data_IF_183588802672
#
_entry.id   IF_183588802672
#
_cell.length_a   1.000
_cell.length_b   1.000
_cell.length_c   1.000
_cell.angle_alpha   90.00
_cell.angle_beta   90.00
_cell.angle_gamma   90.00
#
_symmetry.space_group_name_H-M   'P 1'
#
loop_
_entity.id
_entity.type
_entity.pdbx_description
1 polymer ?
#
# COMPACT_ATOMS: atom_id res chain seq x y z
N UNK A 1 11.38 25.09 3.35
CA UNK A 1 10.82 23.88 3.31
C UNK A 1 9.55 24.35 3.55
N UNK A 2 8.65 23.91 3.11
CA UNK A 2 7.18 24.03 2.82
C UNK A 2 6.24 23.65 4.30
N UNK A 3 5.70 24.44 4.84
CA UNK A 3 4.94 24.08 5.91
C UNK A 3 4.77 22.65 6.79
N UNK A 4 4.21 21.61 5.61
CA UNK A 4 4.03 20.71 6.00
C UNK A 4 5.58 19.77 6.59
N UNK A 5 6.62 20.23 6.03
CA UNK A 5 7.89 19.66 6.27
C UNK A 5 8.48 20.15 7.36
N UNK A 6 8.36 21.17 7.80
CA UNK A 6 8.37 21.98 9.19
C UNK A 6 7.82 21.13 10.53
N UNK A 7 6.56 20.57 10.00
CA UNK A 7 5.47 20.68 11.43
C UNK A 7 6.19 19.14 11.43
N UNK A 8 6.18 18.04 10.52
CA UNK A 8 6.80 16.80 10.44
C UNK A 8 8.42 16.90 11.31
N UNK A 9 9.09 17.23 11.01
CA UNK A 9 10.69 17.83 11.20
C UNK A 9 10.04 18.22 13.00
N UNK A 10 9.57 19.21 13.41
CA UNK A 10 8.98 19.26 14.85
C UNK A 10 8.23 18.27 15.87
N UNK A 11 7.59 17.34 14.97
CA UNK A 11 7.09 15.93 15.59
C UNK A 11 8.48 15.11 15.90
N UNK A 12 9.20 15.10 14.58
CA UNK A 12 10.42 14.46 14.88
C UNK A 12 11.49 14.35 15.98
N UNK A 13 11.05 15.97 16.04
CA UNK A 13 11.82 16.19 17.68
C UNK A 13 11.54 16.38 18.93
N UNK A 14 10.02 16.17 18.86
CA UNK A 14 9.14 16.33 19.52
C UNK A 14 9.30 14.39 20.60
N UNK A 15 9.01 13.27 19.54
CA UNK A 15 9.79 12.15 19.65
C UNK A 15 11.02 11.94 19.91
N UNK A 16 12.03 13.02 20.12
CA UNK A 16 13.40 12.43 19.83
C UNK A 16 13.76 11.38 18.86
N UNK A 17 13.28 11.80 17.89
CA UNK A 17 13.82 11.02 16.58
C UNK A 17 14.89 12.06 15.63
N UNK A 18 16.02 11.84 15.89
CA UNK A 18 17.01 12.45 14.95
C UNK A 18 17.15 12.51 13.97
N UNK A 19 16.25 11.84 12.99
CA UNK A 19 16.67 11.85 11.20
C UNK A 19 14.80 11.36 10.95
N UNK A 20 14.95 12.03 9.98
CA UNK A 20 13.51 12.13 9.20
C UNK A 20 13.54 12.23 7.52
N UNK A 21 13.16 10.48 7.18
CA UNK A 21 12.98 10.27 5.53
C UNK A 21 11.91 11.39 5.26
N UNK A 22 12.16 11.75 4.23
CA UNK A 22 10.94 12.92 3.34
C UNK A 22 11.48 12.49 1.57
N UNK A 23 10.63 11.66 0.79
CA UNK A 23 11.00 11.00 -0.06
C UNK A 23 11.91 12.45 -1.27
N UNK A 24 11.08 13.91 -1.16
CA UNK A 24 10.86 14.90 -2.35
C UNK A 24 12.07 15.89 -1.49
N UNK A 25 12.90 15.30 -0.33
CA UNK A 25 14.46 15.51 0.22
C UNK A 25 15.11 14.69 0.11
N UNK A 26 15.09 13.24 0.34
CA UNK A 26 15.88 12.34 0.32
C UNK A 26 16.51 11.96 -1.23
N UNK A 27 15.48 11.87 -2.13
CA UNK A 27 15.86 11.29 -3.07
C UNK A 27 16.03 12.76 -4.44
N UNK A 28 17.36 12.71 -5.09
CA UNK A 28 17.37 13.61 -5.93
C UNK A 28 16.74 13.26 -7.45
N UNK A 29 15.81 14.13 -7.45
CA UNK A 29 14.90 14.50 -8.12
C UNK A 29 14.93 14.26 -9.52
N UNK A 30 16.17 15.00 -10.08
CA UNK A 30 16.91 15.04 -11.27
C UNK A 30 17.35 14.13 -11.96
N UNK A 31 17.73 12.83 -11.16
CA UNK A 31 18.79 11.80 -11.44
C UNK A 31 18.05 10.62 -11.44
N UNK A 32 17.99 9.57 -12.09
CA UNK A 32 16.78 8.56 -12.46
C UNK A 32 17.93 7.27 -12.03
N UNK A 33 19.36 7.46 -11.63
CA UNK A 33 19.61 6.08 -10.86
C UNK A 33 19.68 6.48 -9.40
N UNK A 34 19.70 7.76 -8.79
CA UNK A 34 19.51 7.95 -7.56
C UNK A 34 18.05 7.34 -7.36
N UNK A 35 17.26 8.06 -8.04
CA UNK A 35 15.51 7.31 -7.68
C UNK A 35 15.57 6.02 -8.27
N UNK A 36 16.47 5.60 -9.04
CA UNK A 36 16.16 3.92 -8.96
C UNK A 36 16.60 3.53 -7.64
N UNK A 37 17.70 3.77 -7.59
CA UNK A 37 18.24 3.10 -6.29
C UNK A 37 17.34 3.27 -5.11
N UNK A 38 17.13 4.50 -4.55
CA UNK A 38 16.47 4.80 -3.36
C UNK A 38 14.87 4.19 -3.48
N UNK A 39 14.71 3.91 -4.51
CA UNK A 39 12.86 3.64 -4.69
C UNK A 39 12.84 1.67 -4.42
N UNK A 40 14.21 1.89 -4.90
CA UNK A 40 14.30 -0.16 -4.54
C UNK A 40 14.69 -0.15 -3.03
N UNK A 41 14.96 0.74 -1.97
CA UNK A 41 15.60 0.65 -0.79
C UNK A 41 14.18 1.00 -0.12
N UNK A 42 13.26 2.00 -0.59
CA UNK A 42 11.68 2.25 0.05
C UNK A 42 11.20 1.17 1.09
N UNK A 43 11.38 0.33 0.91
CA UNK A 43 10.11 -0.79 1.27
C UNK A 43 11.23 -1.05 2.83
N UNK A 44 12.38 -0.78 2.47
CA UNK A 44 13.37 -1.12 3.94
C UNK A 44 13.61 -0.49 4.87
N UNK A 45 13.71 0.94 3.82
CA UNK A 45 12.91 2.28 4.72
C UNK A 45 12.17 2.53 5.65
N UNK A 46 10.80 2.15 5.20
CA UNK A 46 9.20 2.29 5.67
C UNK A 46 9.43 1.01 6.81
N UNK A 47 10.00 -0.46 6.35
CA UNK A 47 10.05 -1.46 7.43
C UNK A 47 10.74 -1.11 8.63
N UNK A 48 11.72 -0.34 8.56
CA UNK A 48 12.62 0.24 9.49
C UNK A 48 12.67 1.39 10.19
N UNK A 49 11.71 1.86 10.11
CA UNK A 49 11.16 3.02 10.55
C UNK A 49 11.09 3.01 11.90
N UNK A 50 11.16 3.97 12.93
CA UNK A 50 10.09 3.99 14.13
C UNK A 50 9.23 3.99 14.02
N UNK A 51 8.42 5.11 13.07
CA UNK A 51 7.10 5.78 12.59
C UNK A 51 6.59 6.39 11.53
N UNK A 52 5.58 5.99 10.31
CA UNK A 52 5.55 6.20 9.52
C UNK A 52 4.49 7.85 9.63
N UNK A 53 4.29 8.76 9.28
CA UNK A 53 3.34 10.17 9.44
C UNK A 53 2.34 9.70 7.89
N UNK A 54 1.72 9.17 8.53
CA UNK A 54 0.57 9.49 6.79
C UNK A 54 -0.54 10.65 7.19
N UNK A 55 -1.23 11.15 6.05
CA UNK A 55 -2.21 12.07 5.72
C UNK A 55 -3.26 11.49 5.30
N UNK A 56 -4.63 11.67 5.58
CA UNK A 56 -5.50 10.70 4.59
C UNK A 56 -5.44 11.43 3.89
N UNK A 57 -5.58 12.64 3.12
CA UNK A 57 -5.13 12.87 1.50
C UNK A 57 -4.69 12.48 0.48
N UNK A 58 -3.31 12.05 1.54
CA UNK A 58 -2.31 11.68 0.83
C UNK A 58 -2.72 9.67 0.26
N UNK A 59 -3.05 9.13 0.84
CA UNK A 59 -3.54 7.82 0.59
C UNK A 59 -4.26 7.58 -0.20
N UNK A 60 -4.31 8.70 -1.03
CA UNK A 60 -4.96 8.51 -2.68
C UNK A 60 -3.81 8.47 -4.00
N UNK A 61 -2.50 8.69 -2.76
CA UNK A 61 -1.25 8.73 -4.05
C UNK A 61 -0.90 7.52 -4.17
N UNK A 62 -0.19 7.13 -5.27
CA UNK A 62 -0.12 5.51 -5.96
C UNK A 62 0.99 5.28 -5.03
N UNK A 63 2.30 5.81 -4.83
CA UNK A 63 3.61 5.69 -4.22
C UNK A 63 3.09 5.37 -2.70
N UNK A 64 2.17 6.06 -1.96
CA UNK A 64 1.95 5.62 -0.47
C UNK A 64 1.18 4.42 -0.42
N UNK A 65 1.53 3.28 -1.55
CA UNK A 65 0.98 1.93 -1.12
C UNK A 65 2.23 1.34 -0.78
N UNK A 66 3.19 1.39 -1.21
CA UNK A 66 4.66 0.89 -0.47
C UNK A 66 4.73 1.86 1.17
N UNK A 67 4.63 2.95 1.29
CA UNK A 67 4.68 3.73 2.62
C UNK A 67 3.32 2.85 3.09
N UNK A 68 2.55 2.32 3.18
CA UNK A 68 1.43 1.90 4.06
C UNK A 68 2.16 0.37 4.23
N UNK A 69 2.16 -0.37 3.16
CA UNK A 69 2.30 -1.90 3.18
C UNK A 69 3.71 -1.94 3.86
N UNK A 70 4.74 -1.48 4.06
CA UNK A 70 6.17 -1.79 4.75
C UNK A 70 5.91 -0.86 6.14
N UNK A 71 5.45 0.09 6.19
CA UNK A 71 5.73 0.62 8.01
C UNK A 71 4.75 -0.01 8.48
N UNK A 72 5.95 -0.30 10.08
CA UNK A 72 5.13 -1.44 10.67
C UNK A 72 4.80 -0.76 11.96
N UNK A 73 4.85 1.09 11.77
CA UNK A 73 3.97 1.95 12.93
C UNK A 73 3.87 3.05 11.79
N UNK A 74 2.52 3.07 11.63
CA UNK A 74 1.82 4.06 11.04
C UNK A 74 1.02 5.46 12.30
N UNK A 75 1.12 6.40 12.08
CA UNK A 75 0.41 7.35 12.85
C UNK A 75 -0.62 8.65 11.48
N UNK A 76 -1.60 8.10 11.32
CA UNK A 76 -2.30 9.05 10.86
C UNK A 76 -3.40 10.45 11.14
N UNK A 77 -2.79 11.23 10.50
CA UNK A 77 -3.77 12.58 10.59
C UNK A 77 -4.89 12.90 10.09
N UNK A 78 -6.20 12.62 10.78
CA UNK A 78 -7.11 12.66 10.20
C UNK A 78 -8.05 14.20 10.19
N UNK A 79 -8.74 14.66 9.52
CA UNK A 79 -9.39 16.07 9.82
C UNK A 79 -9.73 16.45 11.09
N UNK A 80 -10.29 15.13 11.87
CA UNK A 80 -10.67 15.27 13.34
C UNK A 80 -10.18 14.92 14.13
N UNK A 81 -9.39 13.94 14.12
CA UNK A 81 -8.79 12.77 14.73
C UNK A 81 -7.56 12.28 14.61
N UNK A 82 -6.66 12.30 15.14
CA UNK A 82 -5.58 10.87 14.79
C UNK A 82 -5.89 9.32 15.54
N UNK A 83 -4.71 9.13 14.54
CA UNK A 83 -5.02 7.41 14.46
C UNK A 83 -3.61 6.92 14.23
N UNK A 84 -3.62 5.63 15.80
CA UNK A 84 -2.55 4.93 15.71
C UNK A 84 -2.65 3.59 14.83
N UNK A 85 -2.02 2.83 14.66
CA UNK A 85 -1.57 1.29 14.25
C UNK A 85 -0.45 0.89 14.05
N UNK A 86 -0.30 -0.21 14.47
CA UNK A 86 1.59 -1.15 14.58
C UNK A 86 1.02 -2.24 14.19
N UNK A 87 1.58 -2.99 13.29
CA UNK A 87 1.39 -4.04 12.50
C UNK A 87 1.75 -5.15 13.32
N UNK A 88 0.83 -5.59 14.53
CA UNK A 88 0.88 -7.17 14.70
C UNK A 88 -0.18 -7.91 14.69
N UNK A 89 -0.50 -9.07 14.40
CA UNK A 89 -1.48 -9.98 14.33
C UNK A 89 -2.61 -10.01 14.30
N UNK A 90 -2.73 -8.86 15.75
CA UNK A 90 -3.98 -8.54 16.54
C UNK A 90 -4.42 -7.39 16.18
N UNK A 91 -4.72 -6.22 15.17
CA UNK A 91 -4.51 -5.48 15.14
C UNK A 91 -5.48 -4.55 15.36
N UNK A 92 -6.09 -3.29 16.60
CA UNK A 92 -6.71 -2.40 17.01
C UNK A 92 -6.03 -1.07 16.94
N UNK A 93 -6.78 -0.49 15.72
CA UNK A 93 -6.45 1.02 15.03
C UNK A 93 -6.55 1.74 16.27
N UNK A 94 -5.86 2.34 16.99
CA UNK A 94 -6.13 3.01 17.90
C UNK A 94 -6.54 4.58 18.17
N UNK A 95 -7.59 5.48 18.32
CA UNK A 95 -7.79 6.64 18.32
C UNK A 95 -6.92 7.66 19.06
N UNK A 96 -7.45 8.89 18.95
CA UNK A 96 -6.61 9.78 20.03
C UNK A 96 -6.82 10.02 21.22
N UNK A 97 -8.40 9.86 21.28
CA UNK A 97 -9.11 9.91 22.47
C UNK A 97 -9.32 8.13 23.12
N UNK A 98 -8.42 7.26 22.56
CA UNK A 98 -8.23 6.04 22.82
C UNK A 98 -9.47 5.05 22.94
N UNK A 99 -10.35 5.48 22.21
CA UNK A 99 -11.52 4.80 21.52
C UNK A 99 -10.92 3.70 20.60
N UNK A 100 -11.31 2.56 20.24
CA UNK A 100 -11.15 1.21 19.87
C UNK A 100 -12.33 1.25 18.25
N UNK A 101 -11.87 1.44 17.53
CA UNK A 101 -12.78 1.58 16.46
C UNK A 101 -12.84 0.07 15.74
N UNK A 102 -13.42 -0.99 16.60
CA UNK A 102 -13.21 -2.52 16.21
C UNK A 102 -14.53 -2.64 14.72
N UNK A 103 -14.53 -1.73 14.15
CA UNK A 103 -15.34 -1.83 13.02
C UNK A 103 -14.63 -1.26 12.07
N UNK A 104 -13.52 -0.97 12.11
CA UNK A 104 -12.44 -0.90 11.01
C UNK A 104 -11.95 -2.54 10.50
N UNK A 105 -12.73 -2.92 9.41
CA UNK A 105 -12.19 -4.40 9.01
C UNK A 105 -10.93 -4.83 8.68
N UNK A 106 -9.88 -4.61 9.53
CA UNK A 106 -8.46 -5.23 9.80
C UNK A 106 -8.13 -6.27 10.23
N UNK A 107 -9.28 -6.69 10.59
CA UNK A 107 -9.32 -8.32 11.37
C UNK A 107 -9.25 -9.06 9.87
N UNK A 108 -9.84 -8.84 8.74
CA UNK A 108 -9.51 -9.80 7.66
C UNK A 108 -8.40 -9.07 6.92
N UNK A 109 -7.89 -8.26 6.84
CA UNK A 109 -6.61 -8.11 6.06
C UNK A 109 -5.20 -8.29 6.77
N UNK A 110 -5.71 -8.81 8.22
CA UNK A 110 -4.25 -9.06 9.21
C UNK A 110 -3.91 -10.57 8.89
N UNK A 111 -4.84 -11.51 8.88
CA UNK A 111 -4.73 -13.03 8.30
C UNK A 111 -4.62 -12.96 6.41
N UNK A 112 -4.57 -12.03 5.93
CA UNK A 112 -4.21 -11.86 4.31
C UNK A 112 -3.67 -11.17 4.66
N UNK A 113 -2.18 -10.33 5.72
CA UNK A 113 -1.02 -9.72 5.72
C UNK A 113 0.10 -10.86 5.50
N UNK A 114 0.34 -11.48 4.30
CA UNK A 114 1.19 -12.39 3.88
C UNK A 114 2.26 -11.59 4.13
N UNK A 115 2.76 -10.51 4.04
CA UNK A 115 3.83 -10.09 5.11
C UNK A 115 4.20 -10.52 5.98
N UNK A 116 3.15 -10.61 7.31
CA UNK A 116 3.99 -11.26 8.25
C UNK A 116 3.90 -11.97 8.57
N UNK A 117 3.32 -13.20 7.72
CA UNK A 117 3.35 -14.21 7.89
C UNK A 117 5.11 -14.98 7.57
N UNK A 118 5.34 -15.89 8.52
CA UNK A 118 6.81 -16.51 9.00
C UNK A 118 6.89 -17.76 7.64
N UNK A 119 5.78 -18.69 7.41
CA UNK A 119 5.94 -19.25 6.68
C UNK A 119 5.35 -18.75 5.30
N UNK A 120 5.96 -20.26 4.60
CA UNK A 120 5.68 -19.99 2.54
C UNK A 120 4.24 -20.15 2.21
N UNK A 121 4.21 -19.86 1.22
CA UNK A 121 2.61 -19.80 0.76
C UNK A 121 2.16 -21.59 0.80
N UNK A 122 0.93 -21.85 0.97
CA UNK A 122 0.59 -22.89 0.67
C UNK A 122 -0.35 -24.03 0.06
N UNK A 123 -0.68 -22.68 -1.02
CA UNK A 123 -1.61 -22.76 -1.98
C UNK A 123 -2.56 -21.53 -2.61
N UNK A 124 -2.96 -22.57 -3.16
CA UNK A 124 -4.19 -21.22 -4.47
C UNK A 124 -4.80 -19.85 -3.44
N UNK A 125 -4.89 -20.03 -2.11
CA UNK A 125 -5.59 -19.21 -1.31
C UNK A 125 -4.57 -18.21 -1.20
N UNK A 126 -3.16 -18.57 -0.89
CA UNK A 126 -2.22 -17.15 -0.54
C UNK A 126 -2.08 -16.55 -1.62
N UNK A 127 -2.85 -16.40 -2.97
CA UNK A 127 -2.80 -15.24 -3.92
C UNK A 127 -3.76 -14.32 -3.49
N UNK A 128 -4.97 -14.43 -3.19
CA UNK A 128 -5.84 -13.50 -2.54
C UNK A 128 -4.95 -12.18 -1.90
N UNK A 129 -3.64 -12.73 -0.95
CA UNK A 129 -2.73 -11.54 -0.60
C UNK A 129 -1.99 -11.30 -1.34
N UNK A 130 -1.85 -11.24 -2.53
CA UNK A 130 -1.73 -10.44 -4.04
C UNK A 130 -2.73 -9.77 -4.04
N UNK A 131 -3.46 -10.30 -4.31
CA UNK A 131 -4.81 -9.08 -5.41
C UNK A 131 -5.46 -8.54 -4.27
N UNK A 132 -5.68 -8.69 -3.35
CA UNK A 132 -6.76 -7.46 -2.76
C UNK A 132 -5.66 -6.48 -2.84
N UNK A 133 -4.48 -6.70 -1.96
CA UNK A 133 -4.14 -5.44 -1.95
C UNK A 133 -3.42 -4.92 -3.21
N UNK A 134 -3.68 -5.51 -4.23
CA UNK A 134 -3.16 -4.68 -5.49
C UNK A 134 -4.64 -4.37 -6.14
N UNK A 135 -5.79 -4.58 -5.79
CA UNK A 135 -7.18 -4.04 -6.27
C UNK A 135 -7.68 -2.76 -5.58
N UNK A 136 -6.72 -2.83 -3.80
CA UNK A 136 -7.23 -1.28 -3.09
C UNK A 136 -5.99 -0.10 -3.88
N UNK A 137 -4.65 -0.72 -4.69
CA UNK A 137 -3.85 0.00 -5.44
C UNK A 137 -4.01 0.65 -6.19
N UNK A 138 -4.83 -0.16 -7.11
CA UNK A 138 -5.53 0.30 -8.95
C UNK A 138 -6.37 1.43 -8.27
N UNK A 139 -7.25 1.59 -7.13
CA UNK A 139 -7.63 2.37 -7.39
C UNK A 139 -7.44 4.10 -6.98
N UNK A 140 -5.97 4.32 -6.55
CA UNK A 140 -5.02 4.78 -6.58
C UNK A 140 -4.57 6.12 -7.28
N UNK A 141 -4.42 7.54 -7.24
CA UNK A 141 -5.10 8.25 -8.56
C UNK A 141 -3.22 8.47 -8.90
N UNK A 142 -2.48 8.42 -10.18
CA UNK A 142 -0.93 7.92 -10.36
C UNK A 142 -1.13 9.55 -11.06
N UNK A 143 -0.27 10.34 -10.45
CA UNK A 143 0.40 11.40 -11.81
C UNK A 143 1.12 11.31 -12.63
N UNK A 144 1.95 9.98 -12.61
CA UNK A 144 2.70 9.38 -13.58
C UNK A 144 2.25 8.27 -14.06
N UNK A 145 1.53 7.23 -15.36
CA UNK A 145 1.39 6.05 -15.31
C UNK A 145 2.76 5.11 -15.33
N UNK A 146 3.67 5.97 -15.81
CA UNK A 146 5.23 5.16 -15.67
C UNK A 146 5.10 4.63 -14.31
N UNK A 147 4.62 4.86 -13.38
CA UNK A 147 5.45 4.88 -11.85
C UNK A 147 4.27 3.77 -11.22
N UNK A 148 3.63 2.96 -12.13
CA UNK A 148 2.08 1.89 -11.56
C UNK A 148 3.10 1.35 -10.89
N UNK A 149 4.23 0.10 -11.91
CA UNK A 149 4.87 -0.91 -11.18
C UNK A 149 5.87 -0.64 -10.77
N UNK A 150 6.55 0.19 -10.89
CA UNK A 150 7.85 0.65 -9.38
C UNK A 150 6.81 0.87 -8.22
N UNK A 151 5.79 1.58 -8.29
CA UNK A 151 4.96 1.23 -6.80
C UNK A 151 4.98 0.56 -6.52
N UNK A 152 4.66 -0.97 -6.55
CA UNK A 152 4.36 -2.10 -6.33
C UNK A 152 5.42 -3.10 -6.50
N UNK A 153 6.69 -2.42 -6.91
CA UNK A 153 7.73 -3.40 -7.40
C UNK A 153 8.23 -3.92 -6.17
N UNK A 154 8.40 -3.82 -4.67
CA UNK A 154 9.20 -3.89 -3.99
C UNK A 154 7.96 -5.29 -3.26
N UNK A 155 6.66 -5.06 -3.54
CA UNK A 155 5.88 -5.84 -2.84
C UNK A 155 5.63 -7.31 -3.81
N UNK A 156 5.95 -7.42 -5.04
CA UNK A 156 6.19 -8.44 -6.04
C UNK A 156 7.03 -9.31 -5.49
N UNK A 157 8.66 -8.39 -5.46
CA UNK A 157 9.90 -9.22 -5.01
C UNK A 157 9.35 -9.91 -3.48
N UNK A 158 8.76 -9.29 -2.86
CA UNK A 158 8.61 -9.92 -1.56
C UNK A 158 7.21 -11.27 -1.97
N UNK A 159 6.68 -10.78 -2.39
CA UNK A 159 5.51 -11.92 -2.92
C UNK A 159 6.46 -13.20 -3.74
N UNK A 160 6.95 -13.38 -4.61
CA UNK A 160 7.81 -14.25 -5.43
C UNK A 160 8.97 -14.82 -4.29
N UNK A 161 9.48 -14.28 -3.31
CA UNK A 161 10.13 -14.84 -2.78
C UNK A 161 9.14 -15.44 -1.44
N UNK A 162 8.13 -15.18 -1.21
CA UNK A 162 7.24 -16.09 -0.43
C UNK A 162 6.60 -17.39 -1.09
N UNK A 163 5.82 -17.17 -2.40
CA UNK A 163 5.70 -18.35 -3.10
C UNK A 163 6.72 -19.35 -3.98
N UNK A 164 7.82 -18.59 -4.07
CA UNK A 164 8.51 -19.09 -5.42
C UNK A 164 8.14 -19.07 -6.59
N UNK A 165 7.56 -18.33 -7.21
CA UNK A 165 6.31 -18.36 -8.24
C UNK A 165 7.37 -16.93 -9.12
N UNK A 166 7.42 -17.23 -10.38
CA UNK A 166 7.81 -16.08 -11.51
C UNK A 166 6.92 -14.97 -11.44
N UNK A 167 7.17 -13.75 -11.28
CA UNK A 167 6.22 -12.84 -11.46
C UNK A 167 6.56 -12.03 -13.20
N UNK A 168 5.41 -12.04 -13.91
CA UNK A 168 5.28 -11.58 -14.99
C UNK A 168 4.48 -10.30 -15.60
N UNK A 169 4.54 -9.43 -14.68
CA UNK A 169 4.06 -7.85 -15.15
C UNK A 169 2.98 -7.42 -14.38
N UNK A 170 3.26 -8.20 -13.15
CA UNK A 170 1.71 -7.88 -11.75
C UNK A 170 1.13 -8.94 -12.14
N UNK A 171 1.60 -10.04 -13.06
CA UNK A 171 1.10 -11.46 -12.63
C UNK A 171 1.68 -12.36 -12.15
N UNK A 172 1.06 -13.76 -12.32
CA UNK A 172 2.27 -14.49 -11.61
C UNK A 172 1.86 -16.11 -12.67
N UNK A 173 3.18 -16.74 -12.84
CA UNK A 173 3.43 -17.67 -13.90
C UNK A 173 2.16 -19.06 -13.48
N UNK A 174 2.36 -19.90 -12.32
CA UNK A 174 2.02 -20.26 -11.45
C UNK A 174 0.21 -20.27 -11.46
N UNK A 175 -0.73 -18.93 -11.47
CA UNK A 175 -2.13 -18.53 -10.93
C UNK A 175 -1.83 -17.31 -12.19
N UNK A 176 -1.51 -17.49 -13.46
CA UNK A 176 -2.19 -17.09 -14.88
C UNK A 176 -3.43 -17.09 -14.80
N UNK A 177 -4.22 -18.26 -14.42
CA UNK A 177 -5.39 -18.97 -15.12
C UNK A 177 -6.43 -17.66 -13.68
N UNK A 178 -5.82 -17.20 -12.83
CA UNK A 178 -6.69 -16.48 -11.59
C UNK A 178 -6.96 -15.13 -12.07
N UNK A 179 -5.53 -15.00 -12.73
CA UNK A 179 -5.00 -13.47 -12.66
C UNK A 179 -5.42 -12.70 -14.26
N UNK A 180 -5.84 -13.70 -15.05
CA UNK A 180 -6.28 -12.88 -16.43
C UNK A 180 -8.31 -13.14 -15.98
N UNK A 181 -8.65 -13.56 -15.00
CA UNK A 181 -10.06 -13.55 -15.21
C UNK A 181 -10.56 -11.83 -14.73
N UNK A 182 -11.06 -11.63 -15.12
CA UNK A 182 -11.89 -10.13 -15.02
C UNK A 182 -13.15 -10.68 -13.91
N UNK A 183 -12.59 -9.75 -12.76
CA UNK A 183 -13.79 -9.37 -11.89
C UNK A 183 -15.15 -8.04 -11.94
N UNK A 184 -15.68 -8.58 -12.10
CA UNK A 184 -17.19 -7.74 -12.07
C UNK A 184 -17.48 -7.46 -10.97
N UNK A 185 -16.90 -5.18 -11.03
CA UNK A 185 -16.56 -5.04 -10.24
C UNK A 185 -18.45 -4.46 -9.16
N UNK A 186 -19.29 -5.04 -8.59
CA UNK A 186 -20.35 -5.19 -8.10
C UNK A 186 -21.01 -4.06 -7.88
N UNK A 187 -20.61 -2.67 -8.08
CA UNK A 187 -20.91 -1.60 -7.74
C UNK A 187 -22.28 -0.75 -8.79
N UNK A 188 -21.71 -1.59 -9.96
CA UNK A 188 -23.06 -0.71 -10.94
C UNK A 188 -23.57 -2.24 -11.48
N UNK A 189 -24.49 -2.61 -10.96
CA UNK A 189 -25.63 -3.38 -10.94
C UNK A 189 -26.39 -3.10 -12.71
N UNK A 190 -25.83 -2.79 -13.76
CA UNK A 190 -26.90 -2.56 -14.93
C UNK A 190 -27.40 -3.91 -15.22
N UNK A 191 -28.45 -3.78 -15.29
CA UNK A 191 -29.50 -5.06 -15.94
C UNK A 191 -28.74 -5.37 -17.23
N UNK A 192 -29.25 -6.62 -17.94
CA UNK A 192 -28.73 -6.84 -19.28
C UNK A 192 -29.11 -6.31 -20.19
N UNK A 193 -30.53 -5.43 -20.15
CA UNK A 193 -31.56 -4.54 -20.51
C UNK A 193 -31.09 -3.33 -21.20
N UNK A 194 -29.82 -2.98 -19.98
CA UNK A 194 -29.32 -1.65 -19.82
C UNK A 194 -28.22 -2.21 -21.02
N UNK A 195 -26.84 -3.38 -20.68
CA UNK A 195 -26.04 -3.34 -21.53
C UNK A 195 -25.86 -3.52 -22.95
N UNK A 196 -26.81 -4.55 -23.49
CA UNK A 196 -27.15 -4.73 -24.59
C UNK A 196 -26.82 -3.37 -25.66
N UNK A 197 -27.88 -2.29 -25.06
CA UNK A 197 -27.51 -1.00 -25.97
C UNK A 197 -26.09 -0.12 -26.15
N UNK A 198 -25.68 0.00 -24.87
CA UNK A 198 -24.87 0.14 -24.63
C UNK A 198 -23.17 -0.45 -25.35
N UNK A 199 -23.28 -2.08 -26.05
CA UNK A 199 -22.65 -2.59 -26.36
C UNK A 199 -22.51 -2.90 -27.66
N UNK A 200 -23.73 -2.35 -28.38
CA UNK A 200 -24.21 -2.28 -29.53
C UNK A 200 -24.11 -0.76 -30.44
N UNK A 201 -23.53 0.33 -29.54
CA UNK A 201 -23.76 1.59 -29.97
C UNK A 201 -21.99 1.89 -29.80
N UNK A 202 -21.06 1.82 -30.61
CA UNK A 202 -19.31 1.86 -30.86
C UNK A 202 -19.09 3.34 -30.15
#
# INVERSE_FOLDING_TARGET
LPKLYRDAVRLAQVLGVRYIWIDALCIIQDDLDDWERESQMMADIFRNSLITLQNSAWQTRGWTFQEDMFSTRKLYFGELMMYWDSLRPVDIMRTEDTIIDDKLDRIDTAELSLIHSSGPWRGDYDYDGWYYPILQYSKKKLTYETDRLPAVSSYAKLIASKSGDTYLAGLWENNLHRGLLWKLQRRDRVTFDELIPRLASP
#
